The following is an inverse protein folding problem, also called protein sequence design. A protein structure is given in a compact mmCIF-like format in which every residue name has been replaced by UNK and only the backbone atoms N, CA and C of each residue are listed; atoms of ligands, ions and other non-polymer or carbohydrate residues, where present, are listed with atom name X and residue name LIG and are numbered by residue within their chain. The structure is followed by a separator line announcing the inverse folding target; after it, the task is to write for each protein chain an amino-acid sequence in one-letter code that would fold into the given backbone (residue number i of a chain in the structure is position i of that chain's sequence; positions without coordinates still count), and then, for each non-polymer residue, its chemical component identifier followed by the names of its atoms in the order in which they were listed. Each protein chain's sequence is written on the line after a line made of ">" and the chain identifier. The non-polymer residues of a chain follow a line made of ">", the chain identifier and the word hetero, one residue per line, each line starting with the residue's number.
data_IF_746333199537
#
_entry.id   IF_746333199537
#
_cell.length_a   1.000
_cell.length_b   1.000
_cell.length_c   1.000
_cell.angle_alpha   90.00
_cell.angle_beta   90.00
_cell.angle_gamma   90.00
#
_symmetry.space_group_name_H-M   'P 1'
#
loop_
_entity.id
_entity.type
_entity.pdbx_description
1 polymer ?
#
# COMPACT_ATOMS: atom_id res chain seq x y z
N UNK A 1 -31.39 17.88 -6.13
CA UNK A 1 -30.04 18.84 -6.37
C UNK A 1 -29.09 17.92 -5.44
N UNK A 2 -27.87 16.82 -6.28
CA UNK A 2 -27.06 16.70 -5.41
C UNK A 2 -26.15 17.72 -4.84
N UNK A 3 -25.68 17.67 -3.54
CA UNK A 3 -24.87 18.69 -2.98
C UNK A 3 -23.54 18.99 -3.70
N UNK A 4 -23.08 20.22 -4.11
CA UNK A 4 -21.46 19.89 -4.70
C UNK A 4 -20.29 19.25 -3.97
N UNK A 5 -20.56 19.07 -2.55
CA UNK A 5 -19.92 18.14 -1.86
C UNK A 5 -19.88 16.99 -2.20
N UNK A 6 -20.34 16.22 -2.31
CA UNK A 6 -21.32 15.12 -2.69
C UNK A 6 -20.11 14.43 -4.28
N UNK A 7 -20.27 15.63 -4.79
CA UNK A 7 -19.38 15.25 -6.15
C UNK A 7 -17.94 15.60 -5.86
N UNK A 8 -17.31 16.60 -4.87
CA UNK A 8 -16.40 16.74 -4.95
C UNK A 8 -15.36 15.48 -4.25
N UNK A 9 -16.44 14.81 -2.99
CA UNK A 9 -15.67 13.74 -2.62
C UNK A 9 -16.05 12.37 -3.63
N UNK A 10 -15.96 12.41 -4.26
CA UNK A 10 -16.69 11.08 -5.62
C UNK A 10 -15.34 11.51 -6.17
N UNK A 11 -15.07 12.74 -7.12
CA UNK A 11 -13.51 13.06 -7.39
C UNK A 11 -12.63 12.97 -6.78
N UNK A 12 -12.58 13.06 -5.46
CA UNK A 12 -11.63 12.93 -4.57
C UNK A 12 -10.98 10.86 -4.93
N UNK A 13 -12.29 10.42 -4.35
CA UNK A 13 -11.83 8.92 -4.27
C UNK A 13 -11.63 8.65 -5.67
N UNK A 14 -12.23 8.87 -6.64
CA UNK A 14 -11.79 8.38 -8.03
C UNK A 14 -10.30 9.18 -8.23
N UNK A 15 -9.91 9.88 -8.37
CA UNK A 15 -8.52 10.38 -8.50
C UNK A 15 -7.00 9.36 -7.04
N UNK A 16 -7.80 9.32 -6.20
CA UNK A 16 -7.48 8.61 -5.65
C UNK A 16 -7.21 6.92 -5.84
N UNK A 17 -7.94 6.49 -6.49
CA UNK A 17 -8.27 5.04 -6.91
C UNK A 17 -7.52 5.13 -8.43
N UNK A 18 -7.97 5.86 -8.75
CA UNK A 18 -6.70 5.86 -10.10
C UNK A 18 -4.91 5.86 -10.17
N UNK A 19 -4.54 6.64 -8.83
CA UNK A 19 -3.09 5.99 -8.52
C UNK A 19 -3.15 5.35 -7.12
N UNK A 20 -3.68 4.48 -7.13
CA UNK A 20 -3.50 3.30 -6.39
C UNK A 20 -4.00 1.95 -7.06
N UNK A 21 -4.88 2.19 -8.03
CA UNK A 21 -4.11 0.42 -8.55
C UNK A 21 -2.55 0.34 -10.25
N UNK A 22 -2.49 1.27 -9.91
CA UNK A 22 -0.99 1.18 -10.41
C UNK A 22 0.42 0.72 -9.32
N UNK A 23 0.23 0.91 -8.32
CA UNK A 23 0.63 0.62 -6.98
C UNK A 23 0.10 -0.77 -6.63
N UNK A 24 -1.13 -0.99 -7.05
CA UNK A 24 -0.99 -2.78 -6.63
C UNK A 24 -0.56 -3.53 -7.43
N UNK A 25 -0.75 -3.20 -8.96
CA UNK A 25 -0.04 -3.79 -10.14
C UNK A 25 1.54 -4.33 -10.01
N UNK A 26 2.41 -2.93 -9.46
CA UNK A 26 3.33 -3.12 -9.36
C UNK A 26 4.05 -3.77 -8.38
N UNK A 27 3.48 -3.74 -6.86
CA UNK A 27 3.49 -4.56 -5.78
C UNK A 27 3.71 -5.95 -6.45
N UNK A 28 2.50 -6.44 -7.48
CA UNK A 28 2.54 -7.78 -7.91
C UNK A 28 3.77 -8.27 -8.25
N UNK A 29 4.16 -7.27 -9.17
CA UNK A 29 5.68 -7.54 -9.94
C UNK A 29 6.15 -7.95 -9.17
N UNK A 30 6.79 -6.87 -8.07
CA UNK A 30 7.69 -7.35 -7.16
C UNK A 30 7.64 -9.24 -6.45
N UNK A 31 6.34 -9.68 -5.94
CA UNK A 31 5.88 -10.75 -5.99
C UNK A 31 6.33 -11.68 -6.67
N UNK A 32 5.96 -11.76 -8.49
CA UNK A 32 5.80 -12.77 -8.90
C UNK A 32 7.24 -12.29 -10.00
N UNK A 33 8.06 -11.26 -10.05
CA UNK A 33 8.92 -11.26 -10.26
C UNK A 33 10.14 -12.57 -9.68
N UNK A 34 11.23 -12.87 -10.54
CA UNK A 34 11.95 -13.89 -10.19
C UNK A 34 13.31 -13.77 -10.21
N UNK A 35 13.88 -13.71 -9.47
CA UNK A 35 15.43 -13.39 -9.28
C UNK A 35 15.71 -12.00 -8.82
N UNK A 36 16.96 -11.51 -7.88
CA UNK A 36 17.26 -10.16 -7.69
C UNK A 36 17.16 -9.35 -8.30
N UNK A 37 17.68 -9.37 -9.41
CA UNK A 37 17.74 -8.38 -10.49
C UNK A 37 16.38 -8.01 -11.55
N UNK A 38 15.56 -8.97 -11.44
CA UNK A 38 13.56 -8.41 -11.55
C UNK A 38 13.18 -8.32 -10.81
N UNK A 39 13.37 -8.07 -9.41
CA UNK A 39 12.74 -7.68 -8.13
C UNK A 39 13.33 -6.09 -8.00
N UNK A 40 14.26 -5.80 -8.52
CA UNK A 40 15.18 -4.72 -8.26
C UNK A 40 14.34 -3.81 -9.20
N UNK A 41 14.09 -4.17 -10.34
CA UNK A 41 13.67 -3.48 -11.04
C UNK A 41 12.14 -3.06 -10.74
N UNK A 42 11.49 -3.99 -10.22
CA UNK A 42 9.88 -3.95 -9.98
C UNK A 42 9.83 -3.06 -8.92
N UNK A 43 10.67 -3.20 -7.78
CA UNK A 43 11.00 -2.25 -6.72
C UNK A 43 11.16 -0.58 -7.44
N UNK A 44 12.13 -0.54 -8.11
CA UNK A 44 11.63 0.56 -8.78
C UNK A 44 10.66 1.99 -9.58
N UNK A 45 9.58 0.21 -9.97
CA UNK A 45 8.64 0.43 -10.55
C UNK A 45 7.36 1.28 -9.79
N UNK A 46 7.29 0.46 -8.68
CA UNK A 46 6.50 0.24 -7.19
C UNK A 46 7.04 1.43 -6.54
N UNK A 47 8.15 2.24 -6.33
CA UNK A 47 8.28 3.19 -5.96
C UNK A 47 7.82 4.58 -6.92
N UNK A 48 8.12 4.51 -7.87
CA UNK A 48 7.71 5.42 -9.14
C UNK A 48 5.87 5.63 -8.85
N UNK A 49 5.30 4.21 -8.74
CA UNK A 49 3.76 4.42 -8.57
C UNK A 49 3.49 5.26 -6.98
N UNK A 50 4.39 4.62 -5.93
CA UNK A 50 3.91 5.63 -4.72
C UNK A 50 4.21 6.84 -4.87
N UNK A 51 4.92 7.51 -5.39
CA UNK A 51 5.34 8.61 -5.90
C UNK A 51 4.13 9.58 -6.37
N UNK A 52 3.03 8.75 -7.13
CA UNK A 52 2.63 9.75 -7.77
C UNK A 52 1.13 9.27 -6.56
N UNK A 53 0.86 7.95 -5.45
CA UNK A 53 0.25 8.47 -5.00
C UNK A 53 0.29 9.31 -3.72
N UNK A 54 1.52 9.60 -3.24
CA UNK A 54 2.28 10.61 -2.14
C UNK A 54 1.34 11.62 -2.75
N UNK A 55 1.85 12.05 -4.35
CA UNK A 55 1.30 13.31 -4.75
C UNK A 55 -0.17 13.76 -4.70
N UNK A 56 -1.17 12.69 -4.77
CA UNK A 56 -2.63 12.82 -4.55
C UNK A 56 -2.56 12.76 -3.32
N UNK A 57 -2.41 11.68 -2.28
CA UNK A 57 -3.10 11.97 -1.06
C UNK A 57 -2.41 13.67 -0.35
N UNK A 58 -1.16 14.03 -0.89
CA UNK A 58 -0.68 15.33 -0.70
C UNK A 58 -1.72 16.45 -0.99
N UNK A 59 -2.71 16.79 -1.79
CA UNK A 59 -3.51 17.33 -2.66
C UNK A 59 -4.76 17.63 -2.23
N UNK A 60 -5.16 16.53 -1.78
CA UNK A 60 -6.12 16.54 -0.88
C UNK A 60 -6.06 16.97 0.73
N UNK A 61 -5.12 16.49 1.26
CA UNK A 61 -4.50 16.83 2.98
C UNK A 61 -4.66 17.64 2.91
N UNK A 62 -5.96 18.30 3.79
CA UNK A 62 -5.82 19.43 4.78
C UNK A 62 -4.65 19.13 6.08
N UNK A 63 -3.59 18.77 5.65
CA UNK A 63 -2.30 18.73 6.19
C UNK A 63 -2.85 18.69 7.81
N UNK A 64 -3.19 20.47 7.40
CA UNK A 64 -3.39 21.44 8.61
C UNK A 64 -4.17 21.10 9.97
N UNK A 65 -4.91 19.88 9.74
CA UNK A 65 -6.10 19.16 10.85
C UNK A 65 -5.48 18.17 11.19
N UNK A 66 -4.44 17.49 10.62
CA UNK A 66 -4.60 15.75 10.86
C UNK A 66 -5.27 14.99 10.58
N UNK A 67 -6.47 15.29 8.88
CA UNK A 67 -6.84 14.35 8.90
C UNK A 67 -6.09 13.36 7.96
N UNK A 68 -6.39 11.78 8.51
CA UNK A 68 -5.52 11.28 7.80
C UNK A 68 -5.85 10.46 6.70
N UNK A 69 -7.35 10.36 6.12
CA UNK A 69 -7.71 9.80 4.73
C UNK A 69 -8.15 10.73 3.87
N UNK A 70 -8.55 9.84 2.25
CA UNK A 70 -8.33 10.48 1.42
C UNK A 70 -9.74 11.84 1.85
N UNK A 71 -10.78 11.50 2.38
CA UNK A 71 -11.92 12.66 2.42
C UNK A 71 -11.90 13.37 3.80
N UNK A 72 -10.59 13.30 4.12
CA UNK A 72 -9.77 14.19 5.70
C UNK A 72 -10.20 12.81 6.68
N UNK A 73 -11.25 13.28 7.42
CA UNK A 73 -11.56 12.48 8.72
C UNK A 73 -12.16 11.73 8.31
N UNK A 74 -12.97 11.29 7.21
CA UNK A 74 -13.69 10.31 6.74
C UNK A 74 -13.12 9.19 6.11
N UNK A 75 -13.17 7.89 7.36
CA UNK A 75 -12.79 6.94 6.19
C UNK A 75 -13.82 6.35 5.00
N UNK A 76 -13.50 6.29 3.91
CA UNK A 76 -14.01 6.35 2.70
C UNK A 76 -14.12 4.43 2.27
N UNK A 77 -14.73 4.62 0.76
CA UNK A 77 -14.33 2.97 0.26
C UNK A 77 -12.60 3.47 -0.01
N UNK A 78 -12.36 4.45 -0.25
CA UNK A 78 -10.97 4.33 -0.57
C UNK A 78 -10.10 3.39 0.06
N UNK A 79 -10.27 3.98 1.08
CA UNK A 79 -9.49 3.01 2.21
C UNK A 79 -9.96 1.77 2.67
N UNK A 80 -11.33 1.63 2.43
CA UNK A 80 -11.68 0.13 2.20
C UNK A 80 -10.95 -0.81 1.15
N UNK A 81 -11.18 -0.70 0.30
CA UNK A 81 -10.63 -1.31 -1.21
C UNK A 81 -9.03 -1.31 -0.67
N UNK A 82 -8.00 -0.24 -0.17
CA UNK A 82 -7.14 0.02 0.00
C UNK A 82 -6.87 -1.14 1.26
N UNK A 83 -7.14 -1.13 1.98
CA UNK A 83 -6.63 -1.49 3.69
C UNK A 83 -6.59 -2.70 3.34
N UNK A 84 -6.70 -4.27 2.98
CA UNK A 84 -5.89 -5.50 2.67
C UNK A 84 -4.66 -5.37 2.13
N UNK A 85 -4.35 -4.42 1.28
CA UNK A 85 -3.16 -4.59 0.36
C UNK A 85 -2.39 -3.70 1.07
N UNK A 86 -2.82 -2.64 2.23
CA UNK A 86 -1.59 -2.31 2.56
C UNK A 86 -0.80 -2.59 3.61
N UNK A 87 -2.03 -3.82 4.77
CA UNK A 87 -1.85 -4.51 5.53
C UNK A 87 -0.65 -5.40 5.01
N UNK A 88 -0.80 -5.85 3.26
CA UNK A 88 0.00 -7.21 3.32
C UNK A 88 1.66 -6.31 2.36
N UNK A 89 1.26 -5.20 2.16
CA UNK A 89 2.74 -4.48 1.73
C UNK A 89 4.02 -4.83 3.29
N UNK A 90 3.26 -4.60 4.44
CA UNK A 90 3.80 -4.59 5.88
C UNK A 90 4.21 -6.23 5.95
N UNK A 91 3.83 -6.67 5.56
CA UNK A 91 3.78 -8.05 5.88
C UNK A 91 4.22 -9.12 4.56
N UNK A 92 3.99 -9.30 3.58
CA UNK A 92 4.78 -9.67 2.46
C UNK A 92 6.34 -9.67 1.51
N UNK A 93 6.15 -8.06 1.82
CA UNK A 93 7.56 -6.85 1.46
C UNK A 93 8.52 -7.86 2.10
N UNK A 94 8.54 -7.89 2.86
CA UNK A 94 10.08 -8.06 4.62
C UNK A 94 9.90 -9.81 4.86
N UNK A 95 9.05 -10.60 4.75
CA UNK A 95 9.16 -12.05 4.95
C UNK A 95 9.67 -13.01 3.63
N UNK A 96 9.10 -12.23 2.18
CA UNK A 96 9.80 -12.37 0.67
C UNK A 96 10.49 -12.42 0.47
N UNK A 97 11.11 -10.75 0.59
CA UNK A 97 12.11 -9.81 0.03
C UNK A 97 12.80 -9.49 1.03
N UNK A 98 12.95 -9.57 2.38
CA UNK A 98 13.71 -8.60 3.03
C UNK A 98 13.84 -7.43 3.10
N UNK A 99 12.79 -7.19 2.45
CA UNK A 99 12.42 -5.36 2.27
C UNK A 99 11.70 -4.88 3.02
N UNK A 100 11.89 -3.86 3.80
CA UNK A 100 11.10 -3.48 4.95
C UNK A 100 10.80 -2.17 4.57
N UNK A 101 9.00 -2.08 4.03
CA UNK A 101 8.47 -1.22 3.33
C UNK A 101 8.33 0.02 4.03
N UNK A 102 8.30 0.09 5.44
CA UNK A 102 8.69 1.18 6.43
C UNK A 102 10.19 2.03 6.18
N UNK A 103 10.96 1.25 6.19
CA UNK A 103 12.11 2.01 5.98
C UNK A 103 12.95 2.00 4.74
N UNK A 104 12.83 0.65 4.32
CA UNK A 104 13.46 0.65 2.60
C UNK A 104 12.96 1.69 1.49
N UNK A 105 11.39 1.61 1.78
CA UNK A 105 10.45 2.14 0.93
C UNK A 105 9.75 3.65 1.23
N UNK A 106 9.04 4.00 2.55
CA UNK A 106 8.70 4.82 2.50
C UNK A 106 9.48 5.94 2.85
N UNK A 107 10.33 5.63 4.29
CA UNK A 107 11.06 6.32 4.77
C UNK A 107 12.32 7.27 3.76
N UNK A 108 12.93 6.23 2.86
CA UNK A 108 14.46 6.71 2.24
C UNK A 108 13.68 7.33 1.04
N UNK A 109 12.17 7.32 0.37
CA UNK A 109 12.00 7.87 -1.00
C UNK A 109 11.29 9.13 0.19
N UNK A 110 11.10 9.96 1.03
CA UNK A 110 10.29 10.54 1.81
C UNK A 110 8.63 10.30 1.81
N UNK A 111 8.38 9.62 1.02
CA UNK A 111 6.64 9.45 1.50
C UNK A 111 5.77 9.35 2.44
N UNK A 112 5.61 10.90 2.74
CA UNK A 112 5.57 11.04 4.40
C UNK A 112 3.69 11.00 4.45
N UNK A 113 3.14 11.16 3.78
CA UNK A 113 1.60 11.31 3.39
C UNK A 113 1.26 10.09 3.26
N UNK A 114 1.77 9.21 2.59
CA UNK A 114 1.71 7.68 2.24
C UNK A 114 1.64 7.42 3.60
N UNK A 115 2.93 7.20 3.87
CA UNK A 115 2.96 6.63 5.31
C UNK A 115 2.14 6.76 6.35
N UNK A 116 2.07 8.18 6.70
CA UNK A 116 0.84 8.96 7.33
C UNK A 116 -0.56 8.58 7.41
N UNK A 117 -0.89 8.11 6.37
CA UNK A 117 -2.19 7.38 5.63
C UNK A 117 -2.51 5.85 5.71
N UNK A 118 -1.23 5.16 5.24
CA UNK A 118 -1.17 4.13 5.40
C UNK A 118 -0.96 3.46 6.82
N UNK A 119 -0.56 4.24 7.90
CA UNK A 119 -0.72 3.96 9.49
C UNK A 119 -1.69 3.97 9.89
N UNK A 120 -2.66 5.29 9.62
CA UNK A 120 -4.04 5.96 9.53
C UNK A 120 -5.23 4.09 9.64
N UNK A 121 -5.13 3.51 8.33
CA UNK A 121 -5.60 2.59 7.75
C UNK A 121 -5.41 1.33 8.28
N UNK A 122 -4.09 0.80 8.83
CA UNK A 122 -3.69 -0.32 9.53
C UNK A 122 -4.41 -0.04 11.20
N UNK A 123 -3.87 0.78 11.28
CA UNK A 123 -4.51 1.36 12.92
C UNK A 123 -6.28 1.25 13.28
N UNK A 124 -6.73 1.83 12.12
CA UNK A 124 -8.13 1.60 11.78
C UNK A 124 -9.05 0.15 12.76
N UNK A 125 -10.05 0.64 13.85
CA UNK A 125 -10.27 -0.72 14.47
C UNK A 125 -10.86 -1.33 13.91
N UNK A 126 -11.77 -1.22 12.48
CA UNK A 126 -12.47 -2.01 11.72
C UNK A 126 -11.56 -3.29 10.88
N UNK A 127 -10.37 -2.79 10.69
CA UNK A 127 -9.66 -2.96 9.51
C UNK A 127 -8.33 -4.21 10.36
N UNK A 128 -8.29 -3.51 11.40
CA UNK A 128 -7.98 -4.67 12.56
C UNK A 128 -8.84 -5.87 13.24
N UNK A 129 -10.12 -5.50 13.26
CA UNK A 129 -10.58 -6.65 13.22
C UNK A 129 -11.12 -7.37 12.95
N UNK A 130 -10.93 -7.17 11.30
CA UNK A 130 -11.25 -8.24 9.92
C UNK A 130 -9.40 -8.36 9.07
N UNK A 131 -8.76 -8.16 9.83
CA UNK A 131 -7.34 -8.91 9.35
C UNK A 131 -7.06 -10.00 9.19
N UNK A 132 -6.97 -10.72 8.33
CA UNK A 132 -6.50 -12.16 7.86
C UNK A 132 -5.40 -12.76 8.75
N UNK A 133 -5.67 -13.61 9.50
CA UNK A 133 -4.37 -14.03 9.99
C UNK A 133 -2.92 -14.31 8.91
N UNK A 134 -1.72 -13.74 9.50
CA UNK A 134 -0.66 -13.81 9.11
C UNK A 134 -0.01 -14.76 8.57
N UNK A 135 -0.17 -15.71 8.72
CA UNK A 135 0.21 -17.50 8.58
C UNK A 135 -0.42 -17.71 6.60
N UNK A 136 -1.89 -17.47 7.09
CA UNK A 136 -2.76 -17.49 6.23
C UNK A 136 -2.54 -16.34 5.28
N UNK A 137 -2.01 -15.81 5.35
CA UNK A 137 -1.57 -14.47 3.93
C UNK A 137 -0.46 -14.85 3.41
N UNK A 138 0.76 -15.30 4.06
CA UNK A 138 1.75 -15.95 3.82
C UNK A 138 1.50 -17.28 2.95
N UNK A 139 0.62 -18.15 3.42
CA UNK A 139 0.36 -19.64 2.92
C UNK A 139 0.17 -19.06 1.24
N UNK A 140 -0.90 -18.41 1.20
CA UNK A 140 -1.89 -17.72 0.32
C UNK A 140 -0.49 -17.40 -0.89
N UNK A 141 -0.13 -16.42 -0.52
CA UNK A 141 0.91 -15.54 -1.07
C UNK A 141 2.07 -16.41 -1.38
N UNK A 142 2.58 -17.28 -1.13
CA UNK A 142 3.49 -17.96 -1.33
C UNK A 142 2.75 -19.78 -2.81
N UNK A 143 1.39 -19.78 -2.65
CA UNK A 143 0.88 -20.36 -2.95
C UNK A 143 0.64 -19.77 -4.54
N UNK A 144 0.46 -18.43 -4.70
CA UNK A 144 -0.40 -18.19 -5.66
C UNK A 144 0.67 -16.61 -6.61
N UNK A 145 1.38 -15.95 -5.48
CA UNK A 145 2.12 -15.24 -6.24
C UNK A 145 3.21 -15.21 -6.03
N UNK A 146 4.29 -15.22 -5.20
CA UNK A 146 5.50 -15.38 -5.11
C UNK A 146 6.12 -16.49 -6.53
N UNK A 147 7.00 -15.74 -6.99
CA UNK A 147 7.30 -17.39 -8.03
C UNK A 147 8.98 -17.26 -7.68
N UNK A 148 9.72 -16.78 -6.59
CA UNK A 148 11.15 -16.34 -6.04
C UNK A 148 11.14 -16.27 -4.73
N UNK A 149 11.89 -16.36 -3.82
CA UNK A 149 12.47 -15.55 -2.61
C UNK A 149 13.81 -14.95 -2.76
N UNK A 150 13.46 -13.75 -1.85
CA UNK A 150 14.82 -13.31 -2.18
C UNK A 150 16.02 -13.47 -1.07
N UNK A 151 16.97 -13.80 -1.70
CA UNK A 151 18.42 -14.25 -0.34
C UNK A 151 17.99 -13.41 0.85
N UNK A 152 17.72 -14.72 1.98
CA UNK A 152 18.21 -13.89 3.66
C UNK A 152 16.95 -13.45 3.47
N UNK A 153 15.62 -13.30 3.06
CA UNK A 153 14.57 -13.48 3.05
C UNK A 153 14.10 -14.38 4.52
N UNK A 154 13.21 -13.89 5.19
CA UNK A 154 12.90 -14.83 6.28
C UNK A 154 12.07 -16.70 5.65
N UNK A 155 11.67 -16.22 4.87
CA UNK A 155 10.52 -16.97 3.80
C UNK A 155 11.79 -18.40 3.63
N UNK A 156 13.33 -17.97 3.03
CA UNK A 156 14.43 -18.58 2.70
C UNK A 156 15.03 -19.24 3.26
N UNK A 157 14.64 -19.60 4.95
CA UNK A 157 15.07 -20.26 5.98
C UNK A 157 14.53 -21.65 6.21
N UNK A 158 13.50 -21.69 5.52
CA UNK A 158 12.14 -22.26 5.76
C UNK A 158 12.37 -23.61 4.23
#
# INVERSE_FOLDING_TARGET
>A
MYPLQDFVARQRVDSFLAAWYPTVDSYYDILTSRGETAVGRAVIDFVASLAVLEEELGRGSDVKEGAPFVLGKIFSLAECVAAPWVQRFFMTLPHFRGIDFEEDILSQNGFKQTAHWMRAVIDRPSVIASKCPEDEVMAAAMRYYVSYVSPGAPADLL
#
